data_IF_747644741377
#
_entry.id   IF_747644741377
#
_cell.length_a   1.000
_cell.length_b   1.000
_cell.length_c   1.000
_cell.angle_alpha   90.00
_cell.angle_beta   90.00
_cell.angle_gamma   90.00
#
_symmetry.space_group_name_H-M   'P 1'
#
loop_
_entity.id
_entity.type
_entity.pdbx_description
1 polymer ?
#
# COMPACT_ATOMS: atom_id res chain seq x y z
N UNK A 1 1.01 10.18 -3.89
CA UNK A 1 2.43 9.61 -3.01
C UNK A 1 2.55 8.07 -3.60
N UNK A 2 4.11 7.95 -3.67
CA UNK A 2 4.53 6.96 -4.59
C UNK A 2 5.49 6.61 -3.83
N UNK A 3 5.62 4.62 -3.86
CA UNK A 3 6.44 3.85 -2.89
C UNK A 3 6.96 2.66 -3.31
N UNK A 4 8.03 2.11 -3.39
CA UNK A 4 8.00 0.69 -3.85
C UNK A 4 8.84 -0.30 -2.51
N UNK A 5 8.88 -1.50 -2.78
CA UNK A 5 9.56 -2.67 -1.99
C UNK A 5 9.71 -3.46 -2.62
N UNK A 6 10.87 -4.35 -1.81
CA UNK A 6 10.89 -5.66 -2.71
C UNK A 6 10.55 -6.26 -1.70
N UNK A 7 9.53 -7.54 -1.77
CA UNK A 7 8.72 -8.96 -0.94
C UNK A 7 9.58 -10.01 -1.58
N UNK A 8 9.84 -10.83 -0.94
CA UNK A 8 10.89 -12.29 -0.97
C UNK A 8 12.45 -12.20 -0.98
N UNK A 9 12.88 -13.24 -0.52
CA UNK A 9 14.32 -13.60 -0.43
C UNK A 9 15.33 -14.32 -1.40
N UNK A 10 14.86 -15.35 -1.83
CA UNK A 10 14.93 -16.46 -2.78
C UNK A 10 14.25 -15.86 -4.47
N UNK A 11 12.90 -15.56 -4.61
CA UNK A 11 12.16 -15.26 -5.16
C UNK A 11 11.79 -13.68 -5.27
N UNK A 12 12.71 -12.75 -5.66
CA UNK A 12 12.39 -11.34 -5.56
C UNK A 12 11.18 -10.46 -6.33
N UNK A 13 10.40 -9.92 -5.88
CA UNK A 13 9.24 -9.23 -6.65
C UNK A 13 8.91 -7.82 -6.17
N UNK A 14 9.01 -6.80 -6.86
CA UNK A 14 9.22 -5.81 -6.61
C UNK A 14 7.22 -4.98 -6.87
N UNK A 15 7.13 -4.67 -5.06
CA UNK A 15 5.55 -3.99 -5.13
C UNK A 15 5.73 -2.57 -5.70
N UNK A 16 4.97 -1.89 -6.35
CA UNK A 16 4.57 -0.60 -6.44
C UNK A 16 3.37 0.13 -6.22
N UNK A 17 3.79 1.01 -5.37
CA UNK A 17 1.90 1.71 -4.76
C UNK A 17 2.03 2.83 -5.36
N UNK A 18 1.21 3.79 -6.29
CA UNK A 18 0.95 4.64 -6.30
C UNK A 18 -0.89 5.19 -5.70
N UNK A 19 -0.74 6.57 -5.00
CA UNK A 19 -2.15 7.16 -4.42
C UNK A 19 -2.19 8.72 -5.38
N UNK A 20 -2.56 8.74 -6.08
CA UNK A 20 -3.06 10.28 -6.71
C UNK A 20 -4.13 10.98 -6.16
N UNK A 21 -3.78 11.95 -5.02
CA UNK A 21 -4.29 12.51 -4.34
C UNK A 21 -5.78 13.35 -4.58
N UNK A 22 -5.32 14.05 -5.98
CA UNK A 22 -5.89 15.00 -6.92
C UNK A 22 -7.29 14.25 -7.17
N UNK A 23 -7.03 13.05 -7.73
CA UNK A 23 -7.93 12.14 -8.50
C UNK A 23 -8.89 11.24 -7.24
N UNK A 24 -7.91 10.71 -6.33
CA UNK A 24 -8.28 9.99 -5.09
C UNK A 24 -8.11 8.53 -5.82
N UNK A 25 -7.50 8.14 -6.84
CA UNK A 25 -7.12 6.87 -7.25
C UNK A 25 -5.86 6.34 -6.44
N UNK A 26 -5.86 5.08 -6.55
CA UNK A 26 -4.69 4.24 -6.13
C UNK A 26 -4.53 2.95 -6.63
N UNK A 27 -3.20 2.65 -7.34
CA UNK A 27 -2.70 1.60 -8.11
C UNK A 27 -1.87 0.85 -7.33
N UNK A 28 -1.66 -0.52 -7.40
CA UNK A 28 -0.42 -1.33 -6.94
C UNK A 28 0.00 -2.12 -7.71
N UNK A 29 0.91 -2.14 -8.17
CA UNK A 29 1.37 -3.37 -9.23
C UNK A 29 2.64 -4.29 -8.51
N UNK A 30 2.96 -5.61 -9.14
CA UNK A 30 3.58 -6.03 -8.78
C UNK A 30 4.38 -6.73 -10.10
N UNK A 31 5.60 -5.81 -10.22
CA UNK A 31 6.88 -6.21 -11.36
C UNK A 31 6.16 -5.73 -12.52
N UNK A 32 5.16 -4.30 -12.25
CA UNK A 32 4.87 -3.76 -13.65
C UNK A 32 3.28 -4.57 -13.28
N UNK A 33 2.72 -5.66 -13.11
CA UNK A 33 1.73 -6.08 -13.76
C UNK A 33 0.45 -5.50 -12.91
N UNK A 34 -0.66 -5.05 -13.25
CA UNK A 34 -1.85 -4.59 -12.09
C UNK A 34 -2.20 -5.34 -11.14
N UNK A 35 -2.15 -5.29 -9.62
CA UNK A 35 -2.59 -6.39 -8.89
C UNK A 35 -4.33 -5.45 -8.56
N UNK A 36 -3.83 -4.08 -8.17
CA UNK A 36 -5.11 -3.52 -7.28
C UNK A 36 -4.98 -2.21 -8.42
N UNK A 37 -6.52 -1.90 -8.70
CA UNK A 37 -6.73 -0.08 -9.14
C UNK A 37 -7.94 0.03 -8.07
N UNK A 38 -8.19 1.26 -7.62
CA UNK A 38 -8.74 1.19 -6.53
C UNK A 38 -9.47 2.85 -6.88
N UNK A 39 -10.05 3.14 -7.72
CA UNK A 39 -11.25 4.72 -8.36
C UNK A 39 -11.98 5.22 -7.49
N UNK A 40 -12.29 4.12 -6.27
CA UNK A 40 -13.53 4.49 -4.93
C UNK A 40 -12.74 4.53 -3.28
N UNK A 41 -11.77 5.50 -4.11
CA UNK A 41 -11.07 6.03 -2.27
C UNK A 41 -11.99 7.03 -1.37
N UNK A 42 -13.19 7.14 -2.10
CA UNK A 42 -14.61 7.59 -0.80
C UNK A 42 -14.85 6.84 -0.17
N UNK A 43 -13.83 6.11 0.45
CA UNK A 43 -14.61 5.82 2.53
C UNK A 43 -14.37 6.47 3.66
N UNK A 44 -15.65 6.43 4.11
CA UNK A 44 -15.74 7.12 5.75
C UNK A 44 -14.46 6.30 6.72
N UNK A 45 -14.11 5.18 6.22
CA UNK A 45 -13.19 4.55 7.77
C UNK A 45 -11.98 5.46 7.08
N UNK A 46 -11.12 5.41 8.42
CA UNK A 46 -9.87 5.95 8.62
C UNK A 46 -8.62 5.38 7.78
N UNK A 47 -8.87 3.98 8.17
CA UNK A 47 -7.57 2.70 7.34
C UNK A 47 -8.63 2.57 6.64
N UNK A 48 -7.59 2.44 5.16
CA UNK A 48 -7.93 1.66 4.09
C UNK A 48 -6.95 0.39 4.00
N UNK A 49 -7.63 -0.89 4.03
CA UNK A 49 -6.46 -1.87 3.64
C UNK A 49 -6.23 -2.86 2.27
N UNK A 50 -5.36 -3.40 1.95
CA UNK A 50 -5.25 -3.97 0.56
C UNK A 50 -4.40 -4.72 0.67
N UNK A 51 -4.75 -5.88 0.96
CA UNK A 51 -3.97 -7.52 0.58
C UNK A 51 -3.80 -8.03 -0.56
N UNK A 52 -3.08 -8.77 -0.89
CA UNK A 52 -2.26 -9.44 -2.10
C UNK A 52 -1.51 -9.85 -1.59
N UNK A 53 -1.78 -11.65 -2.40
CA UNK A 53 0.09 -12.44 -2.77
C UNK A 53 0.99 -12.18 -3.19
N UNK A 54 2.24 -12.06 -3.37
CA UNK A 54 3.05 -12.41 -3.93
C UNK A 54 4.05 -13.25 -4.32
N UNK A 55 4.49 -13.68 -5.28
CA UNK A 55 5.27 -15.08 -5.74
C UNK A 55 4.56 -16.03 -6.40
N UNK A 56 5.43 -17.17 -6.74
CA UNK A 56 4.76 -18.34 -6.99
C UNK A 56 5.31 -19.36 -6.14
N UNK A 57 6.65 -19.42 -6.02
CA UNK A 57 6.66 -20.79 -5.12
C UNK A 57 7.01 -19.91 -3.98
N UNK A 58 7.71 -18.67 -3.82
CA UNK A 58 8.12 -18.49 -2.46
C UNK A 58 6.89 -17.18 -2.76
N UNK A 59 6.02 -17.94 -1.98
CA UNK A 59 4.76 -16.77 -1.71
C UNK A 59 4.81 -15.76 -0.39
N UNK A 60 4.34 -15.22 -0.49
CA UNK A 60 4.18 -13.83 0.95
C UNK A 60 2.94 -13.17 0.87
N UNK A 61 2.22 -12.95 1.61
CA UNK A 61 1.00 -12.55 2.24
C UNK A 61 1.67 -10.87 2.48
N UNK A 62 0.88 -10.25 1.16
CA UNK A 62 1.58 -8.64 1.61
C UNK A 62 0.07 -7.38 2.40
N UNK A 63 0.20 -6.44 3.35
CA UNK A 63 -0.44 -5.80 3.28
C UNK A 63 -0.15 -4.84 3.53
N UNK A 64 -0.77 -3.49 2.81
CA UNK A 64 -0.55 -2.31 2.85
C UNK A 64 -1.66 -1.71 3.51
N UNK A 65 -1.63 -0.89 4.46
CA UNK A 65 -2.80 -0.37 5.07
C UNK A 65 -2.40 1.45 5.16
N UNK A 66 -3.71 2.63 4.36
CA UNK A 66 -3.36 3.71 4.20
C UNK A 66 -4.39 4.31 5.14
N UNK A 67 -3.73 4.95 6.31
CA UNK A 67 -3.74 5.86 7.38
C UNK A 67 -4.48 7.34 7.08
N UNK A 68 -5.87 7.58 6.70
CA UNK A 68 -5.98 8.72 6.73
C UNK A 68 -6.04 9.39 7.99
N UNK A 69 -5.78 11.38 7.76
CA UNK A 69 -6.16 11.94 8.81
C UNK A 69 -7.41 12.55 9.03
N UNK A 70 -7.79 12.15 10.52
CA UNK A 70 -9.24 12.97 10.92
C UNK A 70 -9.37 14.17 10.33
N UNK A 71 -10.57 14.38 9.91
CA UNK A 71 -10.65 16.16 9.91
C UNK A 71 -10.68 16.74 10.61
N UNK A 72 -9.83 17.45 11.23
CA UNK A 72 -9.68 18.14 12.41
C UNK A 72 -8.25 18.24 13.26
N UNK A 73 -7.21 16.92 12.55
CA UNK A 73 -5.97 16.71 13.14
C UNK A 73 -4.91 17.51 12.41
N UNK A 74 -4.68 18.62 12.20
CA UNK A 74 -3.90 19.70 11.37
C UNK A 74 -3.26 19.33 10.34
N UNK A 75 -1.84 19.34 10.60
CA UNK A 75 -0.96 18.90 9.04
C UNK A 75 -0.40 17.45 9.52
N UNK A 76 -0.88 16.98 10.44
CA UNK A 76 -0.57 15.43 10.47
C UNK A 76 -0.12 14.79 9.26
N UNK A 77 0.99 14.01 8.92
CA UNK A 77 1.12 13.29 7.11
C UNK A 77 -0.15 12.26 7.29
N UNK A 78 -0.49 11.69 6.24
CA UNK A 78 -0.83 10.40 5.83
C UNK A 78 0.11 9.17 5.97
N UNK A 79 0.17 8.13 7.15
CA UNK A 79 0.69 7.20 6.76
C UNK A 79 -0.21 5.94 6.00
N UNK A 80 1.41 5.53 5.72
CA UNK A 80 1.14 4.46 5.08
C UNK A 80 1.90 2.86 5.85
N UNK A 81 1.85 1.97 6.02
CA UNK A 81 2.02 0.50 6.96
C UNK A 81 2.28 -0.44 5.69
N UNK A 82 3.20 -0.97 5.20
CA UNK A 82 3.48 -2.84 4.61
C UNK A 82 3.75 -3.60 5.91
N UNK A 83 2.98 -4.70 5.62
CA UNK A 83 3.63 -5.54 6.24
C UNK A 83 3.40 -6.78 5.33
N UNK A 84 4.69 -7.70 5.60
CA UNK A 84 4.67 -9.14 5.30
C UNK A 84 4.61 -10.16 5.97
N UNK A 85 3.66 -11.29 5.70
CA UNK A 85 3.31 -12.16 6.30
C UNK A 85 2.65 -11.78 7.95
N UNK A 86 2.01 -10.81 7.88
CA UNK A 86 1.34 -10.01 9.03
C UNK A 86 2.47 -9.38 10.01
N UNK A 87 3.93 -9.18 9.47
CA UNK A 87 5.16 -8.56 10.46
C UNK A 87 5.34 -6.83 9.68
N UNK A 88 4.57 -5.88 10.45
CA UNK A 88 5.23 -4.94 10.24
C UNK A 88 6.65 -4.76 9.55
N UNK A 89 6.75 -4.53 8.25
CA UNK A 89 7.89 -4.46 7.88
C UNK A 89 8.64 -2.65 7.33
N UNK A 90 7.71 -2.00 6.54
CA UNK A 90 8.08 -0.62 6.37
C UNK A 90 6.71 0.11 6.60
N UNK A 91 7.17 1.50 6.76
CA UNK A 91 6.43 2.64 7.08
C UNK A 91 6.51 3.93 6.11
N UNK A 92 6.04 4.48 5.79
CA UNK A 92 6.11 5.77 4.53
C UNK A 92 4.99 6.42 5.22
N UNK A 93 5.17 8.13 4.92
CA UNK A 93 4.39 9.39 5.22
C UNK A 93 4.35 10.10 3.52
N UNK A 94 3.11 10.11 3.87
CA UNK A 94 2.70 11.31 2.51
C UNK A 94 1.84 12.29 3.27
N UNK A 95 2.09 13.37 1.84
CA UNK A 95 1.75 14.99 2.53
C UNK A 95 0.55 15.15 2.82
#
# INVERSE_FOLDING_TARGET
MKFSFEVGHSEKHIVEFEFNQFLGNLSIKVDGNDRINDFRTFSFKLIKTYEFEVGNEEKHQVKVEKIRKLVLAGFRKTKYKVYIDGILDREFEGR
#
